data_IF_766961200624
#
_entry.id   IF_766961200624
#
_cell.length_a   1.000
_cell.length_b   1.000
_cell.length_c   1.000
_cell.angle_alpha   90.00
_cell.angle_beta   90.00
_cell.angle_gamma   90.00
#
_symmetry.space_group_name_H-M   'P 1'
#
loop_
_entity.id
_entity.type
_entity.pdbx_description
1 polymer ?
#
# COMPACT_ATOMS: atom_id res chain seq x y z
N UNK A 1 -10.20 -15.46 -25.57
CA UNK A 1 -10.81 -14.69 -24.61
C UNK A 1 -10.97 -15.95 -23.47
N UNK A 2 -12.44 -16.39 -24.07
CA UNK A 2 -12.66 -17.87 -23.08
C UNK A 2 -10.97 -18.53 -22.19
N UNK A 3 -10.17 -18.50 -22.55
CA UNK A 3 -9.16 -19.54 -22.62
C UNK A 3 -8.20 -19.00 -21.04
N UNK A 4 -8.54 -17.55 -21.28
CA UNK A 4 -7.42 -17.18 -20.13
C UNK A 4 -7.90 -17.12 -18.88
N UNK A 5 -9.23 -16.84 -18.41
CA UNK A 5 -10.26 -16.85 -17.58
C UNK A 5 -10.20 -18.38 -16.99
N UNK A 6 -10.36 -19.25 -17.73
CA UNK A 6 -9.94 -21.00 -17.17
C UNK A 6 -9.10 -21.19 -16.77
N UNK A 7 -7.96 -20.31 -17.59
CA UNK A 7 -6.59 -20.45 -16.82
C UNK A 7 -6.47 -19.54 -15.09
N UNK A 8 -6.92 -19.03 -15.32
CA UNK A 8 -6.63 -17.82 -14.25
C UNK A 8 -7.69 -18.85 -13.08
N UNK A 9 -8.62 -19.52 -12.88
CA UNK A 9 -9.74 -20.03 -12.05
C UNK A 9 -8.73 -21.66 -11.53
N UNK A 10 -8.10 -22.22 -12.76
CA UNK A 10 -7.29 -23.35 -12.54
C UNK A 10 -5.89 -22.45 -11.47
N UNK A 11 -5.46 -21.89 -12.04
CA UNK A 11 -4.07 -21.91 -11.06
C UNK A 11 -4.81 -21.13 -9.40
N UNK A 12 -5.85 -20.66 -9.38
CA UNK A 12 -6.20 -20.10 -7.92
C UNK A 12 -6.68 -21.51 -7.22
N UNK A 13 -7.19 -22.67 -7.98
CA UNK A 13 -7.35 -23.82 -6.95
C UNK A 13 -5.94 -24.55 -6.90
N UNK A 14 -4.99 -24.49 -7.67
CA UNK A 14 -4.08 -25.00 -7.60
C UNK A 14 -2.99 -24.56 -6.86
N UNK A 15 -2.79 -23.04 -6.74
CA UNK A 15 -2.58 -22.23 -5.47
C UNK A 15 -3.33 -22.48 -4.08
N UNK A 16 -4.82 -23.19 -3.90
CA UNK A 16 -5.31 -23.22 -2.60
C UNK A 16 -6.38 -22.36 -2.27
N UNK A 17 -6.70 -21.26 -2.98
CA UNK A 17 -7.52 -20.47 -2.90
C UNK A 17 -8.80 -21.13 -2.74
N UNK A 18 -9.90 -20.61 -2.19
CA UNK A 18 -11.31 -21.36 -2.46
C UNK A 18 -12.20 -20.63 -3.05
N UNK A 19 -12.96 -21.14 -3.60
CA UNK A 19 -14.09 -20.61 -4.51
C UNK A 19 -15.08 -19.97 -3.57
N UNK A 20 -16.07 -18.94 -3.38
CA UNK A 20 -16.75 -18.18 -2.74
C UNK A 20 -16.34 -17.97 -1.33
N UNK A 21 -14.73 -17.84 -1.35
CA UNK A 21 -14.04 -17.38 -0.23
C UNK A 21 -13.38 -16.23 -0.52
N UNK A 22 -12.40 -16.61 -1.74
CA UNK A 22 -10.91 -16.32 -1.71
C UNK A 22 -11.22 -15.61 -3.22
N UNK A 23 -12.21 -15.99 -4.12
CA UNK A 23 -12.47 -15.99 -5.19
C UNK A 23 -14.08 -16.49 -5.63
N UNK A 24 -14.45 -15.07 -6.55
CA UNK A 24 -15.50 -15.81 -7.03
C UNK A 24 -15.59 -15.08 -9.02
N UNK A 25 -16.52 -15.77 -9.90
CA UNK A 25 -16.69 -15.61 -11.10
C UNK A 25 -17.95 -14.55 -11.42
N UNK A 26 -17.82 -13.47 -12.57
CA UNK A 26 -19.05 -12.87 -12.73
C UNK A 26 -19.17 -13.48 -13.62
N UNK A 27 -20.05 -14.00 -14.21
CA UNK A 27 -20.45 -15.02 -15.52
C UNK A 27 -20.90 -13.95 -16.93
N UNK A 28 -21.50 -12.82 -15.88
CA UNK A 28 -21.98 -12.04 -16.74
C UNK A 28 -21.13 -10.98 -17.37
N UNK A 29 -20.31 -10.68 -16.65
CA UNK A 29 -18.97 -9.72 -17.07
C UNK A 29 -17.98 -10.23 -17.72
N UNK A 30 -17.82 -11.64 -17.53
CA UNK A 30 -16.29 -12.00 -17.59
C UNK A 30 -15.41 -11.71 -16.82
N UNK A 31 -15.24 -11.37 -15.73
CA UNK A 31 -14.43 -10.88 -14.28
C UNK A 31 -14.13 -12.22 -13.40
N UNK A 32 -13.46 -12.16 -13.09
CA UNK A 32 -12.66 -12.71 -11.83
C UNK A 32 -12.26 -12.15 -10.61
N UNK A 33 -13.67 -11.83 -9.41
CA UNK A 33 -12.87 -11.05 -8.41
C UNK A 33 -12.47 -11.94 -7.46
N UNK A 34 -11.06 -11.63 -7.08
CA UNK A 34 -9.93 -12.29 -6.27
C UNK A 34 -10.01 -11.21 -4.87
N UNK A 35 -9.77 -12.01 -3.52
CA UNK A 35 -9.49 -10.88 -2.54
C UNK A 35 -8.43 -11.12 -2.08
N UNK A 36 -7.84 -10.73 -1.14
CA UNK A 36 -6.34 -10.56 -1.00
C UNK A 36 -5.48 -11.80 -0.56
N UNK A 37 -6.31 -12.93 0.01
CA UNK A 37 -5.68 -14.29 0.41
C UNK A 37 -5.79 -14.90 -0.94
N UNK A 38 -6.62 -15.13 -1.73
CA UNK A 38 -6.51 -15.53 -3.19
C UNK A 38 -5.56 -15.13 -3.88
N UNK A 39 -5.19 -13.52 -3.67
CA UNK A 39 -4.38 -13.09 -4.84
C UNK A 39 -2.92 -13.24 -3.94
N UNK A 40 -2.34 -13.63 -2.71
CA UNK A 40 -1.32 -14.04 -1.85
C UNK A 40 -1.22 -15.64 -2.36
N UNK A 41 -1.96 -16.44 -2.45
CA UNK A 41 -1.92 -17.66 -2.68
C UNK A 41 -1.15 -17.67 -3.73
N UNK A 42 -1.97 -17.15 -4.89
CA UNK A 42 -1.51 -16.99 -6.81
C UNK A 42 -0.31 -16.75 -7.19
N UNK A 43 0.54 -15.31 -5.75
CA UNK A 43 1.81 -14.53 -6.02
C UNK A 43 2.68 -16.13 -5.38
N UNK A 44 2.37 -16.51 -4.80
CA UNK A 44 3.12 -17.62 -3.90
C UNK A 44 3.45 -18.64 -4.68
N UNK A 45 2.32 -19.45 -5.35
CA UNK A 45 2.34 -20.59 -6.04
C UNK A 45 3.09 -20.76 -7.53
N UNK A 46 2.87 -19.13 -8.12
CA UNK A 46 3.38 -18.44 -9.65
C UNK A 46 4.49 -17.33 -9.55
N UNK A 47 5.60 -17.51 -8.70
CA UNK A 47 6.43 -16.24 -8.76
C UNK A 47 6.60 -15.55 -9.75
N UNK A 48 6.94 -16.51 -11.30
CA UNK A 48 7.77 -16.57 -11.85
C UNK A 48 6.11 -15.51 -13.09
N UNK A 49 5.03 -15.16 -12.63
CA UNK A 49 3.92 -14.26 -13.36
C UNK A 49 4.21 -13.02 -13.07
N UNK A 50 4.16 -12.11 -14.27
CA UNK A 50 4.52 -10.85 -13.84
C UNK A 50 2.67 -10.78 -14.04
N UNK A 51 2.28 -10.81 -12.24
CA UNK A 51 0.88 -10.26 -12.25
C UNK A 51 0.31 -9.01 -12.68
N UNK A 52 1.47 -7.75 -12.56
CA UNK A 52 0.90 -6.33 -13.28
C UNK A 52 0.30 -6.67 -14.66
N UNK A 53 0.25 -7.53 -15.37
CA UNK A 53 -0.31 -7.24 -17.02
C UNK A 53 -1.32 -8.11 -16.89
N UNK A 54 -1.66 -8.92 -15.87
CA UNK A 54 -2.67 -9.88 -15.94
C UNK A 54 -3.73 -9.09 -14.79
N UNK A 55 -3.33 -8.09 -14.40
CA UNK A 55 -4.57 -6.95 -13.62
C UNK A 55 -5.51 -6.91 -13.74
N UNK A 56 -5.85 -6.34 -15.79
CA UNK A 56 -6.67 -6.42 -15.97
C UNK A 56 -8.27 -7.00 -16.00
N UNK A 57 -7.58 -8.56 -15.76
CA UNK A 57 -8.83 -9.86 -15.72
C UNK A 57 -9.51 -10.01 -14.27
N UNK A 58 -8.48 -9.52 -13.12
CA UNK A 58 -8.62 -9.54 -11.75
C UNK A 58 -9.21 -8.55 -10.78
N UNK A 59 -10.34 -8.27 -10.81
CA UNK A 59 -10.88 -7.56 -9.66
C UNK A 59 -10.83 -7.45 -8.29
N UNK A 60 -9.43 -6.85 -7.57
CA UNK A 60 -8.88 -6.82 -6.55
C UNK A 60 -10.32 -6.38 -5.45
N UNK A 61 -10.86 -7.15 -4.15
CA UNK A 61 -11.35 -6.43 -2.98
C UNK A 61 -10.61 -5.44 -2.69
N UNK A 62 -10.58 -4.22 -2.52
CA UNK A 62 -10.07 -3.13 -2.10
C UNK A 62 -9.98 -2.78 -0.69
N UNK A 63 -11.58 -2.84 -0.25
CA UNK A 63 -12.09 -2.27 0.81
C UNK A 63 -12.22 -3.24 2.00
N UNK A 64 -12.40 -4.38 1.80
CA UNK A 64 -12.06 -5.67 3.09
C UNK A 64 -10.36 -5.65 3.43
N UNK A 65 -9.75 -5.60 3.37
CA UNK A 65 -8.27 -5.15 3.78
C UNK A 65 -8.46 -3.42 4.80
N UNK A 66 -8.50 -2.69 3.70
CA UNK A 66 -9.08 -1.41 4.45
C UNK A 66 -9.70 -1.72 5.63
N UNK A 67 -11.09 -2.03 5.97
CA UNK A 67 -12.12 -1.76 7.06
C UNK A 67 -11.19 -3.24 8.10
N UNK A 68 -10.48 -3.85 7.55
CA UNK A 68 -9.86 -4.80 8.64
C UNK A 68 -8.72 -4.37 9.50
N UNK A 69 -7.65 -2.72 8.76
CA UNK A 69 -6.83 -1.78 9.27
C UNK A 69 -7.40 -0.90 10.09
N UNK A 70 -8.89 -0.66 9.94
CA UNK A 70 -8.97 0.56 10.27
C UNK A 70 -9.86 0.18 11.52
N UNK A 71 -10.44 -1.17 11.39
CA UNK A 71 -10.94 -1.89 12.88
C UNK A 71 -9.59 -2.41 14.11
N UNK A 72 -8.87 -2.62 13.63
CA UNK A 72 -7.67 -2.86 14.12
C UNK A 72 -6.66 -1.78 14.68
N UNK A 73 -6.59 -0.52 13.82
CA UNK A 73 -6.11 0.75 14.91
C UNK A 73 -6.84 1.69 15.23
N UNK A 74 -8.59 1.82 15.32
CA UNK A 74 -9.34 2.11 15.76
C UNK A 74 -9.86 3.66 15.31
N UNK A 75 -8.88 3.72 13.61
CA UNK A 75 -9.15 4.80 13.46
C UNK A 75 -9.39 4.77 11.98
N UNK A 76 -9.77 5.93 11.13
CA UNK A 76 -9.84 5.90 9.62
C UNK A 76 -8.38 5.95 8.88
N UNK A 77 -7.70 4.75 9.16
CA UNK A 77 -6.35 5.43 8.58
C UNK A 77 -6.04 6.00 7.09
N UNK A 78 -7.09 4.90 5.73
CA UNK A 78 -6.85 5.38 4.61
C UNK A 78 -7.43 6.40 4.37
N UNK A 79 -8.68 7.54 5.32
CA UNK A 79 -8.84 8.68 4.37
C UNK A 79 -7.57 9.76 5.41
N UNK A 80 -7.26 9.75 6.49
CA UNK A 80 -6.36 10.30 7.09
C UNK A 80 -4.70 10.15 6.29
N UNK A 81 -4.77 9.05 5.50
CA UNK A 81 -3.53 8.77 4.82
C UNK A 81 -3.81 9.90 3.57
N UNK A 82 -4.50 9.31 2.55
CA UNK A 82 -4.70 9.99 1.31
C UNK A 82 -4.95 12.03 1.51
N UNK A 83 -5.55 11.90 2.91
CA UNK A 83 -5.20 13.27 3.00
C UNK A 83 -4.08 14.46 3.10
N UNK A 84 -3.56 13.44 3.84
CA UNK A 84 -1.75 13.87 3.95
C UNK A 84 -1.11 13.41 2.67
N UNK A 85 -1.18 12.66 2.19
CA UNK A 85 -0.54 12.45 0.70
C UNK A 85 -0.69 13.86 -0.52
N UNK A 86 -2.30 13.44 -0.69
CA UNK A 86 -2.55 14.77 -1.10
C UNK A 86 -1.36 16.38 -1.27
N UNK A 87 -1.45 16.60 0.34
CA UNK A 87 -0.98 17.94 0.59
C UNK A 87 0.43 17.84 0.15
N UNK A 88 1.31 16.81 0.40
CA UNK A 88 2.28 16.51 0.35
C UNK A 88 2.93 16.09 -0.97
N UNK A 89 2.00 15.75 -2.34
CA UNK A 89 2.11 15.79 -3.43
C UNK A 89 2.32 17.09 -4.04
N UNK A 90 1.10 17.83 -3.71
CA UNK A 90 1.38 19.86 -4.02
C UNK A 90 2.45 20.41 -3.07
N UNK A 91 2.97 20.43 -1.94
CA UNK A 91 4.22 21.15 -1.34
C UNK A 91 5.69 20.62 -1.61
N UNK A 92 5.76 19.33 -1.62
CA UNK A 92 7.10 18.45 -1.50
C UNK A 92 7.88 19.16 -3.19
N UNK A 93 9.07 18.93 -3.04
CA UNK A 93 10.12 19.22 -4.03
C UNK A 93 9.85 17.92 -4.86
N UNK A 94 9.72 17.77 -6.85
CA UNK A 94 9.20 16.48 -7.10
C UNK A 94 9.96 15.32 -7.12
N UNK A 95 12.01 14.90 -6.23
CA UNK A 95 12.51 14.38 -6.68
C UNK A 95 11.99 13.60 -4.90
N UNK A 96 12.33 14.73 -3.74
CA UNK A 96 11.65 14.25 -2.30
C UNK A 96 10.04 13.90 -2.43
N UNK A 97 8.70 14.56 -3.47
CA UNK A 97 7.93 13.83 -3.60
C UNK A 97 7.84 12.30 -3.82
N UNK A 98 8.77 11.80 -4.93
CA UNK A 98 8.65 11.17 -5.96
C UNK A 98 9.36 9.82 -4.49
N UNK A 99 10.67 10.21 -3.87
CA UNK A 99 10.59 9.17 -2.86
C UNK A 99 9.74 8.83 -1.50
N UNK A 100 9.29 9.96 -0.84
CA UNK A 100 7.54 9.86 -0.28
C UNK A 100 6.79 8.60 -0.84
N UNK A 101 6.39 8.95 -1.72
CA UNK A 101 5.17 8.08 -2.65
C UNK A 101 6.39 6.49 -2.86
N UNK A 102 7.40 6.18 -3.04
CA UNK A 102 7.87 5.09 -3.08
C UNK A 102 8.12 4.18 -1.71
N UNK A 103 8.51 5.45 -0.51
CA UNK A 103 8.45 4.94 0.89
C UNK A 103 6.77 4.17 1.30
N UNK A 104 5.75 4.93 1.20
CA UNK A 104 4.52 5.15 1.65
C UNK A 104 3.61 3.69 0.63
N UNK A 105 3.71 3.84 -0.88
CA UNK A 105 3.55 2.65 -1.52
C UNK A 105 3.96 1.31 -1.48
N UNK A 106 5.32 1.17 -0.84
CA UNK A 106 6.30 -0.18 -1.12
C UNK A 106 5.82 -0.32 0.24
N UNK A 107 6.23 0.31 2.10
CA UNK A 107 5.86 -0.48 2.83
C UNK A 107 4.67 -0.73 3.19
N UNK A 108 3.27 0.18 2.75
CA UNK A 108 1.99 -0.04 3.37
C UNK A 108 1.57 -1.47 2.30
N UNK A 109 1.67 -1.74 1.35
CA UNK A 109 1.13 -2.81 0.54
C UNK A 109 2.25 -4.11 0.89
N UNK A 110 3.32 -4.13 1.14
CA UNK A 110 4.06 -5.25 2.19
C UNK A 110 3.64 -5.93 3.26
N UNK A 111 3.11 -4.63 4.06
CA UNK A 111 3.06 -4.76 5.82
C UNK A 111 1.19 -5.46 5.70
N UNK A 112 0.64 -4.05 4.89
CA UNK A 112 -0.67 -4.47 5.19
C UNK A 112 -1.56 -5.10 4.05
N UNK A 113 -1.33 -5.25 3.12
CA UNK A 113 -1.90 -6.24 1.67
C UNK A 113 -2.51 -4.75 1.31
N UNK A 114 -2.50 -3.96 1.43
CA UNK A 114 -3.43 -2.70 0.72
C UNK A 114 -3.19 -2.63 -0.28
N UNK A 115 -3.45 -2.70 -1.88
CA UNK A 115 -2.87 -2.62 -3.11
C UNK A 115 -3.09 -0.65 -3.23
N UNK A 116 -2.66 0.28 -1.86
CA UNK A 116 -2.69 1.80 -2.22
C UNK A 116 -2.99 2.26 -3.76
N UNK A 117 -1.73 1.68 -4.32
CA UNK A 117 -1.40 2.52 -5.84
C UNK A 117 -2.99 2.16 -6.37
N UNK A 118 -4.16 1.18 -6.39
CA UNK A 118 -5.25 1.19 -7.01
C UNK A 118 -6.30 2.05 -6.53
N UNK A 119 -6.50 1.92 -4.76
CA UNK A 119 -7.10 2.92 -4.21
C UNK A 119 -6.85 4.15 -4.58
N UNK A 120 -5.82 4.77 -4.89
CA UNK A 120 -5.18 6.38 -5.71
C UNK A 120 -6.23 6.40 -6.59
N UNK A 121 -5.69 5.52 -7.40
CA UNK A 121 -6.20 5.33 -8.65
C UNK A 121 -7.65 5.76 -8.61
N UNK A 122 -8.62 5.21 -8.20
CA UNK A 122 -9.99 5.18 -7.49
C UNK A 122 -10.43 6.16 -6.99
N UNK A 123 -9.48 6.59 -6.10
CA UNK A 123 -10.29 7.66 -5.31
C UNK A 123 -9.37 9.57 -5.41
N UNK A 124 -8.54 9.26 -5.29
CA UNK A 124 -8.24 10.63 -5.89
C UNK A 124 -8.49 11.17 -7.53
N UNK A 125 -8.57 12.46 -7.69
CA UNK A 125 -8.41 12.80 -8.92
C UNK A 125 -7.54 12.71 -9.80
N UNK A 126 -8.03 12.37 -11.00
CA UNK A 126 -6.79 12.08 -12.37
C UNK A 126 -5.90 13.21 -12.53
N UNK A 127 -5.85 14.08 -12.16
CA UNK A 127 -4.19 14.94 -11.71
C UNK A 127 -3.46 14.48 -11.22
N UNK A 128 -3.91 14.13 -9.61
CA UNK A 128 -3.00 13.39 -8.87
C UNK A 128 -2.68 12.08 -9.76
N UNK A 129 -3.33 10.90 -9.78
CA UNK A 129 -2.73 10.02 -10.35
C UNK A 129 -1.91 10.14 -11.85
N UNK A 130 -2.00 10.97 -12.41
CA UNK A 130 -1.28 11.70 -13.53
C UNK A 130 0.01 11.74 -13.19
N UNK A 131 0.36 12.58 -11.95
CA UNK A 131 1.29 13.24 -11.15
C UNK A 131 2.14 12.21 -10.54
N UNK A 132 1.63 11.04 -9.92
CA UNK A 132 1.99 9.67 -9.29
C UNK A 132 2.79 8.87 -10.41
N UNK A 133 1.72 8.61 -11.43
CA UNK A 133 2.63 7.97 -12.43
C UNK A 133 3.82 8.50 -13.03
N UNK A 134 4.06 9.73 -12.77
CA UNK A 134 5.18 10.19 -13.58
C UNK A 134 6.26 10.32 -11.69
N UNK A 135 6.04 10.39 -10.70
CA UNK A 135 7.06 10.13 -10.00
C UNK A 135 7.35 9.08 -9.54
N UNK A 136 6.78 8.06 -9.73
CA UNK A 136 7.36 6.60 -9.87
C UNK A 136 8.20 6.19 -10.73
N UNK A 137 8.57 7.33 -12.29
CA UNK A 137 9.49 6.87 -12.94
C UNK A 137 10.55 7.40 -12.40
N UNK A 138 10.78 8.71 -11.94
CA UNK A 138 11.92 9.11 -11.61
C UNK A 138 13.02 8.60 -10.83
N UNK A 139 14.21 9.11 -11.20
CA UNK A 139 15.54 8.63 -10.72
C UNK A 139 16.53 9.84 -11.07
N UNK A 140 17.60 10.02 -10.32
CA UNK A 140 17.32 9.77 -8.84
C UNK A 140 16.42 10.33 -7.82
N UNK A 141 16.51 9.97 -6.93
CA UNK A 141 15.10 10.55 -5.49
C UNK A 141 16.22 11.23 -5.09
N UNK A 142 15.51 11.55 -3.78
CA UNK A 142 16.04 12.64 -2.96
C UNK A 142 14.90 11.90 -1.42
N UNK A 143 15.96 11.82 -0.98
CA UNK A 143 15.33 11.13 0.53
C UNK A 143 14.64 12.37 1.29
N UNK A 144 13.52 11.71 1.90
CA UNK A 144 12.39 12.71 2.81
C UNK A 144 11.94 11.98 3.48
N UNK A 145 11.87 12.24 4.91
CA UNK A 145 11.15 11.33 5.95
C UNK A 145 9.80 11.72 6.59
N UNK A 146 9.56 12.84 5.63
CA UNK A 146 7.97 13.30 5.77
C UNK A 146 7.12 11.94 6.10
N UNK A 147 7.34 10.99 5.63
CA UNK A 147 6.04 9.78 5.60
C UNK A 147 6.42 9.09 6.40
N UNK A 148 7.08 9.47 7.47
CA UNK A 148 6.94 8.43 8.76
C UNK A 148 5.92 9.29 9.35
N UNK A 149 6.33 10.83 9.58
CA UNK A 149 5.38 11.35 10.52
C UNK A 149 3.83 10.88 10.04
N UNK A 150 3.78 11.30 8.60
CA UNK A 150 2.26 11.07 7.84
C UNK A 150 1.63 9.46 8.40
N UNK A 151 2.45 8.65 8.43
CA UNK A 151 2.01 7.22 8.47
C UNK A 151 1.55 7.40 10.29
N UNK A 152 2.47 7.56 11.13
CA UNK A 152 2.15 7.32 12.48
C UNK A 152 0.83 8.31 12.36
N UNK A 153 0.63 9.86 12.07
CA UNK A 153 -0.46 10.12 12.53
C UNK A 153 -1.52 9.42 11.43
N UNK A 154 -1.76 8.67 10.42
CA UNK A 154 -2.59 8.20 10.03
C UNK A 154 -3.01 7.11 10.92
N UNK A 155 -2.39 6.10 11.87
CA UNK A 155 -2.37 5.22 12.31
C UNK A 155 -2.60 5.56 13.80
N UNK A 156 -3.15 6.88 13.82
CA UNK A 156 -3.93 7.23 14.84
C UNK A 156 -2.64 7.68 16.10
N UNK A 157 -1.74 7.91 16.05
CA UNK A 157 -0.81 8.66 16.61
C UNK A 157 -0.96 10.04 16.53
N UNK A 158 -0.69 10.69 17.92
CA UNK A 158 -0.20 12.15 18.03
C UNK A 158 0.80 12.78 18.11
N UNK A 159 1.14 14.21 18.10
CA UNK A 159 2.11 15.03 18.07
C UNK A 159 3.57 14.74 18.72
N UNK A 160 3.12 14.52 19.86
CA UNK A 160 3.64 13.84 20.76
C UNK A 160 5.25 12.84 20.69
N UNK A 161 4.35 11.68 19.66
CA UNK A 161 4.88 10.68 19.40
C UNK A 161 6.08 10.87 18.62
N UNK A 162 6.37 12.20 17.75
CA UNK A 162 6.69 12.56 16.78
C UNK A 162 8.11 13.51 17.53
N UNK A 163 8.93 13.82 17.37
CA UNK A 163 10.21 14.56 17.19
C UNK A 163 11.10 14.45 16.40
N UNK A 164 11.88 15.80 15.77
CA UNK A 164 12.80 15.93 15.00
C UNK A 164 13.99 16.41 15.31
N UNK A 165 15.00 15.60 15.12
CA UNK A 165 16.64 15.91 15.51
C UNK A 165 17.27 15.81 14.13
N UNK A 166 18.14 16.99 13.94
CA UNK A 166 19.27 17.08 12.66
C UNK A 166 18.76 16.98 11.46
N UNK A 167 16.90 16.72 11.24
CA UNK A 167 16.07 16.49 9.97
C UNK A 167 15.77 15.12 10.07
N UNK A 168 16.23 14.25 10.90
CA UNK A 168 15.80 13.07 11.24
C UNK A 168 14.26 13.16 12.00
N UNK A 169 13.79 12.05 11.61
CA UNK A 169 12.05 11.70 12.28
C UNK A 169 12.07 10.46 13.48
N UNK A 170 12.48 11.13 14.74
CA UNK A 170 12.05 10.43 15.87
C UNK A 170 11.28 10.16 16.41
N UNK A 171 10.68 8.63 16.89
CA UNK A 171 9.33 8.36 17.64
C UNK A 171 9.68 7.83 18.64
N UNK A 172 8.68 8.04 19.50
CA UNK A 172 8.44 8.01 20.92
C UNK A 172 8.10 6.06 20.71
N UNK A 173 7.98 5.65 21.57
CA UNK A 173 7.83 3.82 21.61
C UNK A 173 6.61 3.50 20.67
N UNK A 174 5.63 4.78 21.19
CA UNK A 174 4.37 4.26 20.47
C UNK A 174 3.94 4.96 18.79
N UNK A 175 4.95 6.05 18.57
CA UNK A 175 4.98 6.26 17.42
C UNK A 175 5.97 4.96 16.51
N UNK A 176 6.81 4.14 17.14
CA UNK A 176 7.28 3.10 16.15
C UNK A 176 6.50 1.98 16.44
N UNK A 177 6.00 1.63 17.64
CA UNK A 177 4.72 0.67 17.39
C UNK A 177 3.56 0.95 16.84
N UNK A 178 2.86 2.23 16.40
CA UNK A 178 1.99 2.55 15.21
C UNK A 178 2.26 1.95 13.90
N UNK A 179 3.64 2.53 13.64
CA UNK A 179 4.36 2.37 12.56
C UNK A 179 4.75 0.99 12.02
N UNK A 180 4.74 -0.07 12.67
CA UNK A 180 5.30 -0.78 12.49
C UNK A 180 4.08 -1.78 12.22
N UNK A 181 2.99 -1.11 12.93
CA UNK A 181 1.52 -1.96 12.22
C UNK A 181 0.85 -2.06 11.12
N UNK A 182 1.43 -0.45 10.01
CA UNK A 182 1.32 0.11 9.00
C UNK A 182 2.01 0.27 7.96
N UNK A 183 3.39 -0.58 8.13
CA UNK A 183 4.60 0.05 7.36
C UNK A 183 5.63 -1.04 7.75
N UNK A 184 6.29 -2.06 6.42
CA UNK A 184 7.48 -2.51 6.62
C UNK A 184 8.22 -2.42 5.53
N UNK A 185 10.00 -2.35 5.95
CA UNK A 185 10.97 -2.08 4.70
C UNK A 185 12.23 -1.43 5.84
N UNK A 186 12.94 -1.65 4.89
CA UNK A 186 14.58 -0.77 5.95
C UNK A 186 14.30 0.34 6.56
N UNK A 187 14.00 0.25 7.39
CA UNK A 187 14.37 1.84 8.39
C UNK A 187 16.14 2.04 8.41
N UNK A 188 16.94 2.86 8.03
CA UNK A 188 17.65 2.98 9.10
C UNK A 188 17.68 3.91 9.99
N UNK A 189 17.64 2.45 11.27
CA UNK A 189 17.24 2.95 12.65
C UNK A 189 18.76 3.78 13.09
N UNK A 190 19.25 4.43 13.40
CA UNK A 190 20.02 5.27 14.36
C UNK A 190 19.61 4.62 15.70
N UNK A 191 19.84 3.19 15.70
CA UNK A 191 20.02 3.29 17.64
C UNK A 191 21.32 4.13 18.11
N UNK A 192 20.64 5.07 18.82
CA UNK A 192 21.55 5.89 19.74
C UNK A 192 20.84 5.49 21.01
N UNK A 193 21.29 4.17 21.54
CA UNK A 193 21.10 4.04 22.73
C UNK A 193 22.65 3.16 23.17
N UNK A 194 23.34 4.42 23.70
CA UNK A 194 24.25 4.03 25.02
C UNK A 194 24.71 5.72 24.74
N UNK A 195 24.56 6.24 26.05
CA UNK A 195 25.11 7.32 27.12
C UNK A 195 26.44 5.95 27.64
#
# INVERSE_FOLDING_TARGET
MNSDNVQLFRMLIEAGAQPGEDFSYDLSQGTCHINERGFILLQTAFPDINWHEISNVIERDLDSPVQRLNQHLGVDFLATLLQKLQKRLEQLPTNEAAWYMHQVLGGIEQRTGIALYQIIQRDLPPAICQQLDQLLKLTPLTPCNLWIEDLVIAAGGAAQDIDYEGGDVLLSEAGVELLTQVWTGELEVQDDLAA
#
